data_IF_337483935733
#
_entry.id   IF_337483935733
#
_cell.length_a   1.000
_cell.length_b   1.000
_cell.length_c   1.000
_cell.angle_alpha   90.00
_cell.angle_beta   90.00
_cell.angle_gamma   90.00
#
_symmetry.space_group_name_H-M   'P 1'
#
loop_
_entity.id
_entity.type
_entity.pdbx_description
1 polymer ?
#
# COMPACT_ATOMS: atom_id res chain seq x y z
N UNK A 1 -35.20 30.69 -21.57
CA UNK A 1 -34.34 29.89 -19.55
C UNK A 1 -34.07 28.30 -20.22
N UNK A 2 -32.84 28.04 -20.55
CA UNK A 2 -32.10 26.65 -20.63
C UNK A 2 -32.19 26.16 -19.81
N UNK A 3 -32.69 25.14 -19.17
CA UNK A 3 -32.58 24.16 -18.14
C UNK A 3 -31.03 23.31 -17.86
N UNK A 4 -30.40 23.70 -16.52
CA UNK A 4 -29.02 23.18 -16.47
C UNK A 4 -29.34 22.20 -15.61
N UNK A 5 -29.96 20.62 -16.49
CA UNK A 5 -29.54 19.81 -16.26
C UNK A 5 -28.52 18.94 -16.92
N UNK A 6 -28.09 18.31 -16.43
CA UNK A 6 -27.20 16.87 -16.57
C UNK A 6 -25.65 16.73 -17.20
N UNK A 7 -25.05 17.68 -16.84
CA UNK A 7 -23.84 17.58 -17.47
C UNK A 7 -22.93 16.53 -16.74
N UNK A 8 -23.13 16.32 -15.71
CA UNK A 8 -22.25 15.77 -14.21
C UNK A 8 -22.25 13.95 -14.65
N UNK A 9 -23.42 13.90 -15.23
CA UNK A 9 -23.89 12.08 -15.73
C UNK A 9 -23.12 11.64 -16.53
N UNK A 10 -22.39 12.16 -17.34
CA UNK A 10 -21.65 11.32 -18.33
C UNK A 10 -19.40 11.09 -18.22
N UNK A 11 -18.81 11.87 -17.13
CA UNK A 11 -17.31 11.56 -16.60
C UNK A 11 -17.63 10.57 -15.62
N UNK A 12 -18.04 9.53 -14.87
CA UNK A 12 -17.82 8.60 -14.47
C UNK A 12 -17.21 7.27 -15.65
N UNK A 13 -16.07 7.36 -16.00
CA UNK A 13 -15.14 6.49 -16.77
C UNK A 13 -14.88 5.47 -15.40
N UNK A 14 -15.30 4.72 -14.75
CA UNK A 14 -16.27 3.91 -13.89
C UNK A 14 -15.04 2.50 -14.33
N UNK A 15 -13.32 2.84 -13.89
CA UNK A 15 -13.14 1.48 -14.20
C UNK A 15 -13.53 0.56 -13.28
N UNK A 16 -14.26 -0.58 -13.84
CA UNK A 16 -15.28 -1.64 -13.03
C UNK A 16 -14.68 -2.77 -12.77
N UNK A 17 -13.92 -2.70 -12.02
CA UNK A 17 -12.92 -3.60 -11.61
C UNK A 17 -13.65 -4.59 -10.70
N UNK A 18 -15.16 -4.84 -11.10
CA UNK A 18 -16.14 -5.90 -10.37
C UNK A 18 -15.87 -7.25 -11.20
N UNK A 19 -14.73 -7.46 -11.85
CA UNK A 19 -14.89 -9.03 -11.82
C UNK A 19 -14.29 -9.72 -10.85
N UNK A 20 -14.71 -9.74 -10.11
CA UNK A 20 -14.80 -10.70 -8.74
C UNK A 20 -13.99 -11.77 -9.13
N UNK A 21 -12.72 -11.73 -8.48
CA UNK A 21 -11.57 -12.60 -9.47
C UNK A 21 -12.29 -14.41 -8.57
N UNK A 22 -12.25 -15.30 -9.50
CA UNK A 22 -12.17 -16.54 -9.21
C UNK A 22 -11.69 -17.21 -8.11
N UNK A 23 -10.46 -16.39 -7.70
CA UNK A 23 -9.90 -17.26 -6.50
C UNK A 23 -9.63 -16.20 -5.92
N UNK A 24 -9.53 -16.24 -4.21
CA UNK A 24 -9.16 -14.93 -3.46
C UNK A 24 -7.51 -15.05 -4.03
N UNK A 25 -7.28 -13.19 -4.30
CA UNK A 25 -6.08 -12.99 -4.69
C UNK A 25 -5.33 -12.45 -2.86
N UNK A 26 -3.70 -13.23 -3.69
CA UNK A 26 -3.16 -12.85 -2.65
C UNK A 26 -1.87 -12.15 -3.15
N UNK A 27 -1.38 -11.10 -2.21
CA UNK A 27 -0.68 -9.79 -3.15
C UNK A 27 0.88 -10.18 -2.21
N UNK A 28 2.27 -9.89 -2.60
CA UNK A 28 3.32 -9.79 -2.12
C UNK A 28 4.07 -8.50 -2.37
N UNK A 29 4.12 -7.96 -1.58
CA UNK A 29 5.17 -6.79 -1.53
C UNK A 29 6.67 -6.99 -0.72
N UNK A 30 7.80 -6.52 -1.94
CA UNK A 30 9.16 -6.50 -1.54
C UNK A 30 8.87 -5.49 -0.91
N UNK A 31 9.62 -5.13 0.34
CA UNK A 31 9.83 -4.39 1.14
C UNK A 31 11.93 -4.06 1.70
N UNK A 32 12.26 -4.84 1.18
CA UNK A 32 13.45 -5.48 1.72
C UNK A 32 14.52 -4.20 1.65
N UNK A 33 14.39 -3.45 0.68
CA UNK A 33 15.67 -2.93 0.13
C UNK A 33 16.05 -1.42 0.85
N UNK A 34 17.40 -1.55 1.46
CA UNK A 34 17.33 -0.26 2.15
C UNK A 34 17.90 0.85 1.57
N UNK A 35 17.57 0.98 0.47
CA UNK A 35 16.53 2.64 -0.06
C UNK A 35 18.00 3.65 -0.30
N UNK A 36 18.93 2.66 -0.75
CA UNK A 36 20.43 3.47 -1.13
C UNK A 36 20.62 4.76 -2.45
N UNK A 37 19.50 4.40 -3.60
CA UNK A 37 18.89 5.35 -4.54
C UNK A 37 18.28 6.64 -4.03
N UNK A 38 18.14 6.85 -3.27
CA UNK A 38 17.27 8.43 -2.71
C UNK A 38 18.21 9.32 -1.63
N UNK A 39 18.83 8.92 -1.54
CA UNK A 39 20.37 9.99 -0.76
C UNK A 39 19.47 11.73 -1.28
N UNK A 40 19.31 12.64 -0.32
CA UNK A 40 19.68 12.86 1.00
C UNK A 40 18.36 12.01 1.84
N UNK A 41 17.03 11.78 1.17
CA UNK A 41 16.01 11.64 2.14
C UNK A 41 15.99 10.21 2.79
N UNK A 42 16.63 9.10 1.87
CA UNK A 42 16.57 7.99 2.68
C UNK A 42 18.13 7.67 3.39
N UNK A 43 17.91 7.79 4.81
CA UNK A 43 18.95 7.86 5.60
C UNK A 43 18.77 6.28 6.04
N UNK A 44 20.02 5.63 6.80
CA UNK A 44 20.20 4.40 7.25
C UNK A 44 19.14 4.38 8.25
N UNK A 45 19.00 5.22 8.97
CA UNK A 45 17.65 5.26 9.78
C UNK A 45 16.49 5.70 9.94
N UNK A 46 16.22 6.01 8.30
CA UNK A 46 14.99 5.99 7.74
C UNK A 46 14.92 5.69 6.56
N UNK A 47 14.22 4.41 6.68
CA UNK A 47 14.37 3.90 5.68
C UNK A 47 12.61 4.01 4.36
N UNK A 48 13.04 4.38 3.51
CA UNK A 48 11.91 4.99 2.55
C UNK A 48 10.67 4.32 2.31
N UNK A 49 10.58 3.46 2.64
CA UNK A 49 9.03 2.35 2.91
C UNK A 49 8.32 2.84 3.82
N UNK A 50 8.95 3.57 4.81
CA UNK A 50 8.46 3.78 6.36
C UNK A 50 8.20 5.72 5.75
N UNK A 51 9.03 6.59 5.19
CA UNK A 51 9.02 7.86 5.03
C UNK A 51 7.64 8.42 4.76
N UNK A 52 6.94 9.28 5.30
CA UNK A 52 5.76 10.05 5.22
C UNK A 52 5.95 10.85 3.95
N UNK A 53 5.67 10.43 2.40
CA UNK A 53 5.82 10.96 1.70
C UNK A 53 4.68 11.78 1.33
N UNK A 54 3.35 11.90 1.31
CA UNK A 54 1.52 12.16 1.30
C UNK A 54 0.63 11.78 2.22
N UNK A 55 0.22 12.92 2.46
CA UNK A 55 -0.85 12.66 2.76
C UNK A 55 -0.55 12.22 4.76
N UNK A 56 0.96 12.20 5.54
CA UNK A 56 1.08 11.65 6.34
C UNK A 56 0.69 9.64 6.32
N UNK A 57 0.89 9.37 5.38
CA UNK A 57 0.88 8.18 5.20
C UNK A 57 2.47 7.87 4.81
N UNK A 58 2.75 6.71 4.73
CA UNK A 58 4.29 5.77 4.38
C UNK A 58 3.89 5.46 2.95
N UNK A 59 5.22 4.99 2.20
CA UNK A 59 4.57 4.57 0.99
C UNK A 59 4.16 2.96 0.85
N UNK A 60 4.87 2.80 1.94
CA UNK A 60 4.06 1.30 2.31
C UNK A 60 3.10 1.48 2.44
N UNK A 61 2.25 1.83 3.19
CA UNK A 61 0.58 2.30 3.92
C UNK A 61 -0.06 2.58 2.67
N UNK A 62 0.55 3.19 1.66
CA UNK A 62 -0.16 3.64 0.20
C UNK A 62 -0.38 2.81 -0.74
N UNK A 63 1.20 1.35 -0.44
CA UNK A 63 0.64 0.49 -1.31
C UNK A 63 -0.10 -0.84 -0.60
N UNK A 64 -0.36 -0.95 0.50
CA UNK A 64 -1.33 -1.66 0.78
C UNK A 64 -2.81 -1.37 0.43
N UNK A 65 -2.55 0.24 0.88
CA UNK A 65 -4.58 1.00 0.41
C UNK A 65 -4.95 0.76 -1.29
N UNK A 66 -3.66 0.51 -1.97
CA UNK A 66 -4.05 0.01 -3.60
C UNK A 66 -4.38 -1.09 -3.76
N UNK A 67 -3.46 -1.96 -2.97
CA UNK A 67 -3.84 -3.32 -3.21
C UNK A 67 -5.19 -3.83 -2.60
N UNK A 68 -5.52 -3.07 -1.10
CA UNK A 68 -7.07 -3.92 -0.75
C UNK A 68 -7.48 -3.29 -2.11
N UNK A 69 -7.58 -1.86 -2.11
CA UNK A 69 -8.64 -1.26 -3.64
C UNK A 69 -8.90 -2.32 -4.84
N UNK A 70 -7.13 -2.58 -4.61
CA UNK A 70 -7.69 -3.85 -6.34
C UNK A 70 -8.35 -5.17 -5.79
N UNK A 71 -8.96 -5.27 -4.75
CA UNK A 71 -9.44 -6.53 -4.24
C UNK A 71 -8.35 -7.40 -3.90
N UNK A 72 -7.09 -7.36 -3.35
CA UNK A 72 -6.26 -8.51 -2.16
C UNK A 72 -7.21 -8.89 -1.25
N UNK A 73 -7.55 -10.31 -1.15
CA UNK A 73 -7.73 -10.34 -0.14
C UNK A 73 -7.18 -10.85 1.21
N UNK A 74 -5.45 -11.01 0.62
CA UNK A 74 -4.47 -11.17 1.66
C UNK A 74 -3.30 -9.97 1.16
N UNK A 75 -2.35 -9.75 2.00
CA UNK A 75 -1.05 -8.90 1.53
C UNK A 75 -0.16 -9.42 2.20
N UNK A 76 1.16 -9.98 1.83
CA UNK A 76 2.36 -10.48 2.55
C UNK A 76 3.30 -9.59 1.94
N UNK A 77 4.17 -8.54 2.99
CA UNK A 77 5.27 -8.14 3.00
C UNK A 77 6.66 -8.54 3.10
N UNK A 78 6.98 -9.02 2.28
CA UNK A 78 8.59 -9.31 2.73
C UNK A 78 9.56 -8.68 2.88
N UNK A 79 10.58 -8.59 3.85
CA UNK A 79 11.23 -7.32 4.49
C UNK A 79 12.40 -8.37 4.83
N UNK A 80 13.40 -7.08 5.45
CA UNK A 80 14.80 -7.75 6.37
C UNK A 80 14.59 -7.43 7.51
N UNK A 81 15.03 -8.27 8.67
CA UNK A 81 15.25 -7.56 10.28
C UNK A 81 15.31 -6.55 10.69
N UNK A 82 16.14 -5.60 9.98
CA UNK A 82 16.00 -4.16 9.88
C UNK A 82 15.28 -3.46 9.99
N UNK A 83 14.14 -3.77 9.29
CA UNK A 83 12.95 -3.03 8.98
C UNK A 83 11.63 -3.10 9.65
N UNK A 84 11.88 -4.60 10.33
CA UNK A 84 10.73 -5.68 10.50
C UNK A 84 9.96 -4.43 11.85
N UNK A 85 10.90 -4.12 12.79
CA UNK A 85 10.11 -3.07 13.83
C UNK A 85 9.84 -2.23 13.54
N UNK A 86 9.47 -1.48 12.35
CA UNK A 86 8.98 -0.41 11.82
C UNK A 86 7.66 -1.00 10.97
N UNK A 87 7.69 -1.49 10.35
CA UNK A 87 6.32 -2.45 9.32
C UNK A 87 5.57 -3.02 10.38
N UNK A 88 6.11 -3.52 11.94
CA UNK A 88 4.96 -3.90 13.02
C UNK A 88 4.25 -2.77 12.94
N UNK A 89 4.79 -1.62 13.74
CA UNK A 89 4.02 -0.57 14.16
C UNK A 89 2.81 0.03 13.14
N UNK A 90 3.49 0.11 11.87
CA UNK A 90 2.72 0.56 10.64
C UNK A 90 1.41 -0.71 10.89
N UNK A 91 1.82 -1.86 10.54
CA UNK A 91 0.42 -2.82 10.70
C UNK A 91 -0.46 -2.94 11.57
N UNK A 92 0.22 -2.27 12.77
CA UNK A 92 -0.63 -2.80 14.16
C UNK A 92 -1.75 -1.50 14.15
N UNK A 93 -1.40 -0.07 13.67
CA UNK A 93 -2.13 0.95 13.54
C UNK A 93 -3.42 1.14 12.47
N UNK A 94 -3.20 -0.22 11.39
CA UNK A 94 -4.12 -0.42 10.32
C UNK A 94 -5.57 -1.48 10.88
N UNK A 95 -6.49 -0.77 10.31
CA UNK A 95 -8.17 -1.39 10.65
C UNK A 95 -8.07 -3.15 9.79
N UNK A 96 -7.08 -2.96 8.95
CA UNK A 96 -7.17 -4.32 8.26
C UNK A 96 -6.05 -5.08 8.34
N UNK A 97 -5.47 -5.27 9.44
CA UNK A 97 -4.53 -5.79 9.90
C UNK A 97 -3.98 -7.49 10.40
N UNK A 98 -5.96 -7.89 9.92
CA UNK A 98 -5.84 -9.30 10.06
C UNK A 98 -5.47 -9.98 8.89
N UNK A 99 -5.19 -8.86 7.49
CA UNK A 99 -4.85 -9.15 5.76
C UNK A 99 -3.78 -9.29 5.92
N UNK A 100 -2.92 -8.53 6.65
CA UNK A 100 -1.68 -8.27 6.50
C UNK A 100 -0.41 -9.41 7.69
N UNK A 101 0.43 -10.02 5.93
CA UNK A 101 1.65 -10.81 6.66
C UNK A 101 2.59 -10.43 6.96
N UNK A 102 3.47 -10.04 7.59
CA UNK A 102 4.47 -10.07 7.42
C UNK A 102 5.89 -11.30 8.38
N UNK A 103 7.06 -11.53 6.55
CA UNK A 103 7.87 -12.30 6.21
C UNK A 103 9.10 -12.08 6.66
N UNK A 104 9.88 -12.09 7.42
CA UNK A 104 11.59 -11.73 7.32
C UNK A 104 12.05 -12.43 6.94
N UNK A 105 13.15 -11.89 6.30
CA UNK A 105 14.32 -12.67 5.73
C UNK A 105 15.30 -12.13 6.38
N UNK A 106 15.82 -13.72 6.92
CA UNK A 106 17.46 -13.18 8.00
C UNK A 106 18.26 -12.94 7.14
N UNK A 107 19.40 -11.84 8.20
CA UNK A 107 20.69 -11.20 7.22
C UNK A 107 21.41 -12.67 7.25
#
# INVERSE_FOLDING_TARGET
>A
MLNQGNIWGKLKHRINVRSKWRFPMIAVVLAGGKGLRLWPESRQTRPKQLCKFVDGKTMLDHTIDRLMTAGSSRVIIITNDSLLPGINELVQQRGDKEKIEILSEPE
#
